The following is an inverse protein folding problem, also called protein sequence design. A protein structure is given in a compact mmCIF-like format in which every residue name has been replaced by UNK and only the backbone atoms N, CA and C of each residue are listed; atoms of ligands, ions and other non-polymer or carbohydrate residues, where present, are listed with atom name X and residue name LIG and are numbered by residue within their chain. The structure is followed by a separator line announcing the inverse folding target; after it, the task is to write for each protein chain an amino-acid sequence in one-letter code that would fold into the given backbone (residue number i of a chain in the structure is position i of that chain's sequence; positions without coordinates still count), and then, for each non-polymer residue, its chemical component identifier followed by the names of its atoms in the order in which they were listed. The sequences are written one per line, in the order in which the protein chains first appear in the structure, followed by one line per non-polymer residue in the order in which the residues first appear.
data_IF_556898591659
#
_entry.id   IF_556898591659
#
_cell.length_a   1.000
_cell.length_b   1.000
_cell.length_c   1.000
_cell.angle_alpha   90.00
_cell.angle_beta   90.00
_cell.angle_gamma   90.00
#
_symmetry.space_group_name_H-M   'P 1'
#
loop_
_entity.id
_entity.type
_entity.pdbx_description
1 polymer ?
#
# COMPACT_ATOMS: atom_id res chain seq x y z
N UNK A 1 -59.08 43.26 27.49
CA UNK A 1 -59.19 41.97 26.13
C UNK A 1 -58.89 42.43 24.99
N UNK A 2 -57.89 41.67 24.40
CA UNK A 2 -57.02 40.03 24.92
C UNK A 2 -55.53 40.19 24.20
N UNK A 3 -54.98 39.27 24.86
CA UNK A 3 -54.02 39.23 24.38
C UNK A 3 -53.47 37.91 23.17
N UNK A 4 -51.72 38.06 23.06
CA UNK A 4 -51.08 37.23 22.46
C UNK A 4 -51.80 36.33 21.37
N UNK A 5 -51.41 36.53 20.39
CA UNK A 5 -51.59 35.18 19.05
C UNK A 5 -49.91 35.66 18.36
N UNK A 6 -49.37 34.59 18.55
CA UNK A 6 -47.71 34.79 17.67
C UNK A 6 -46.60 34.12 17.44
N UNK A 7 -47.16 33.22 18.46
CA UNK A 7 -45.53 32.27 19.08
C UNK A 7 -45.65 30.53 18.73
N UNK A 8 -46.75 30.42 17.50
CA UNK A 8 -46.30 29.11 17.06
C UNK A 8 -45.60 28.69 15.43
N UNK A 9 -45.10 29.69 15.01
CA UNK A 9 -44.10 30.13 14.08
C UNK A 9 -43.07 29.68 13.71
N UNK A 10 -42.14 30.58 14.88
CA UNK A 10 -41.04 30.71 15.13
C UNK A 10 -40.18 28.89 15.77
N UNK A 11 -41.11 28.66 16.48
CA UNK A 11 -40.61 26.89 17.08
C UNK A 11 -40.44 25.98 15.74
N UNK A 12 -41.75 25.95 15.14
CA UNK A 12 -41.51 25.22 14.21
C UNK A 12 -40.69 25.39 13.35
N UNK A 13 -40.16 26.62 12.81
CA UNK A 13 -38.72 26.78 12.04
C UNK A 13 -37.70 26.64 12.54
N UNK A 14 -37.51 27.02 13.47
CA UNK A 14 -35.97 26.66 14.50
C UNK A 14 -35.99 25.05 14.64
N UNK A 15 -37.07 23.98 15.09
CA UNK A 15 -36.72 22.89 14.57
C UNK A 15 -36.48 22.34 13.58
N UNK A 16 -37.95 22.61 12.67
CA UNK A 16 -37.10 22.46 10.71
C UNK A 16 -35.29 22.84 10.50
N UNK A 17 -34.70 23.81 11.15
CA UNK A 17 -33.94 24.17 10.91
C UNK A 17 -32.61 23.01 11.66
N UNK A 18 -33.36 22.81 12.55
CA UNK A 18 -32.32 21.83 13.17
C UNK A 18 -32.30 20.54 12.82
N UNK A 19 -33.16 19.98 12.59
CA UNK A 19 -33.43 18.95 11.39
C UNK A 19 -33.00 18.80 10.00
N UNK A 20 -32.70 20.12 9.51
CA UNK A 20 -32.40 20.27 8.47
C UNK A 20 -30.67 19.78 8.29
N UNK A 21 -30.22 20.78 9.39
CA UNK A 21 -29.23 21.12 9.91
C UNK A 21 -28.40 19.82 10.68
N UNK A 22 -29.10 18.37 11.42
CA UNK A 22 -28.61 17.64 11.65
C UNK A 22 -28.58 16.44 10.01
N UNK A 23 -29.78 16.60 9.66
CA UNK A 23 -29.25 15.67 7.99
C UNK A 23 -28.67 16.17 7.27
N UNK A 24 -28.02 17.27 7.32
CA UNK A 24 -26.74 17.26 6.32
C UNK A 24 -25.17 17.23 7.27
N UNK A 25 -25.51 17.27 8.19
CA UNK A 25 -24.22 16.83 8.94
C UNK A 25 -23.61 15.46 9.07
N UNK A 26 -25.46 14.31 9.14
CA UNK A 26 -25.43 12.58 8.92
C UNK A 26 -24.63 12.94 6.91
N UNK A 27 -25.55 13.65 6.37
CA UNK A 27 -25.05 13.07 4.96
C UNK A 27 -23.11 13.31 4.82
N UNK A 28 -23.12 14.45 5.37
CA UNK A 28 -21.65 14.81 5.34
C UNK A 28 -20.76 14.14 5.76
N UNK A 29 -20.93 13.48 7.13
CA UNK A 29 -20.73 12.21 7.61
C UNK A 29 -20.78 10.78 6.78
N UNK A 30 -21.42 10.68 6.36
CA UNK A 30 -21.18 9.58 5.34
C UNK A 30 -20.73 9.55 4.13
N UNK A 31 -20.94 11.02 3.43
CA UNK A 31 -20.12 11.10 2.32
C UNK A 31 -18.59 11.18 2.60
N UNK A 32 -17.84 11.28 4.19
CA UNK A 32 -16.66 11.41 4.15
C UNK A 32 -15.98 9.81 4.79
N UNK A 33 -17.09 9.02 5.10
CA UNK A 33 -16.89 7.75 5.87
C UNK A 33 -16.75 7.28 4.41
N UNK A 34 -17.28 7.44 3.55
CA UNK A 34 -17.31 6.39 1.58
C UNK A 34 -16.13 7.23 1.15
N UNK A 35 -15.92 8.36 1.08
CA UNK A 35 -14.35 9.17 0.11
C UNK A 35 -13.15 8.54 0.99
N UNK A 36 -12.93 8.20 2.51
CA UNK A 36 -11.77 8.37 2.75
C UNK A 36 -11.15 6.60 2.67
N UNK A 37 -11.57 5.62 2.80
CA UNK A 37 -11.08 4.40 2.23
C UNK A 37 -10.94 3.99 0.82
N UNK A 38 -11.29 4.85 -0.03
CA UNK A 38 -11.26 4.84 -1.67
C UNK A 38 -9.69 4.85 -1.96
N UNK A 39 -9.03 6.59 -1.42
CA UNK A 39 -7.97 7.65 -1.40
C UNK A 39 -6.66 6.44 -0.98
N UNK A 40 -7.12 5.50 0.07
CA UNK A 40 -6.20 5.00 0.91
C UNK A 40 -6.04 3.67 0.21
N UNK A 41 -7.08 2.85 -0.61
CA UNK A 41 -6.99 2.02 -1.70
C UNK A 41 -6.35 2.04 -2.67
N UNK A 42 -6.00 3.13 -3.21
CA UNK A 42 -5.89 3.81 -4.64
C UNK A 42 -4.06 3.69 -4.37
N UNK A 43 -3.66 4.58 -3.55
CA UNK A 43 -2.23 4.07 -2.72
C UNK A 43 -1.99 3.24 -2.94
N UNK A 44 -2.55 1.99 -2.09
CA UNK A 44 -1.90 1.10 -1.97
C UNK A 44 -2.25 0.28 -2.57
N UNK A 45 -2.73 0.09 -3.93
CA UNK A 45 -2.86 -0.23 -5.55
C UNK A 45 -1.30 -0.05 -5.78
N UNK A 46 -0.72 1.01 -5.93
CA UNK A 46 0.29 2.10 -6.35
C UNK A 46 1.29 1.38 -5.74
N UNK A 47 1.55 1.32 -4.41
CA UNK A 47 2.44 0.35 -3.92
C UNK A 47 2.86 -1.14 -4.42
N UNK A 48 1.47 -1.89 -4.24
CA UNK A 48 1.56 -2.97 -4.71
C UNK A 48 2.12 -3.29 -6.53
N UNK A 49 1.62 -2.96 -6.92
CA UNK A 49 2.49 -2.64 -8.11
C UNK A 49 3.91 -1.98 -8.28
N UNK A 50 4.56 -0.97 -7.64
CA UNK A 50 5.39 -0.90 -7.49
C UNK A 50 6.31 -2.30 -6.84
N UNK A 51 5.94 -2.95 -6.12
CA UNK A 51 6.60 -3.92 -5.32
C UNK A 51 6.63 -5.15 -6.16
N UNK A 52 5.46 -5.31 -6.91
CA UNK A 52 5.61 -6.57 -7.76
C UNK A 52 6.50 -6.29 -9.28
N UNK A 53 7.01 -4.91 -9.63
CA UNK A 53 7.51 -4.24 -10.36
C UNK A 53 9.13 -4.58 -9.80
N UNK A 54 9.41 -4.25 -8.65
CA UNK A 54 10.86 -4.15 -8.06
C UNK A 54 11.09 -5.56 -7.41
N UNK A 55 10.23 -6.68 -7.14
CA UNK A 55 10.49 -8.24 -6.94
C UNK A 55 10.68 -9.21 -8.40
N UNK A 56 10.21 -8.24 -9.60
CA UNK A 56 10.69 -8.95 -10.70
C UNK A 56 12.04 -8.46 -11.28
N UNK A 57 12.23 -7.36 -10.67
CA UNK A 57 13.73 -7.03 -10.88
C UNK A 57 14.91 -7.58 -10.73
N UNK A 58 14.42 -7.83 -9.45
CA UNK A 58 15.43 -9.30 -8.56
C UNK A 58 15.84 -10.06 -8.86
N UNK A 59 14.60 -11.02 -9.44
CA UNK A 59 14.66 -12.00 -9.83
C UNK A 59 15.19 -11.95 -11.54
N UNK A 60 15.01 -10.93 -12.18
CA UNK A 60 15.57 -11.06 -13.24
C UNK A 60 17.21 -10.76 -13.38
N UNK A 61 17.63 -9.91 -11.91
CA UNK A 61 19.03 -9.68 -11.70
C UNK A 61 19.35 -10.58 -11.22
N UNK A 62 18.96 -11.84 -10.86
CA UNK A 62 19.11 -12.83 -9.99
C UNK A 62 19.43 -14.13 -10.85
N UNK A 63 18.61 -14.17 -11.86
CA UNK A 63 18.57 -15.45 -13.24
C UNK A 63 19.63 -14.98 -14.07
N UNK A 64 20.19 -13.94 -14.53
CA UNK A 64 21.25 -13.49 -15.12
C UNK A 64 22.43 -13.66 -14.79
N UNK A 65 22.90 -13.14 -13.45
CA UNK A 65 23.74 -13.92 -12.27
C UNK A 65 23.91 -15.06 -12.01
N UNK A 66 23.12 -15.66 -12.14
CA UNK A 66 23.38 -17.30 -11.93
C UNK A 66 23.69 -17.74 -13.43
N UNK A 67 23.08 -17.32 -14.56
CA UNK A 67 23.69 -17.27 -15.56
C UNK A 67 25.25 -16.97 -16.39
N UNK A 68 25.83 -16.02 -15.39
CA UNK A 68 26.96 -15.83 -15.50
C UNK A 68 28.01 -16.53 -14.50
N UNK A 69 27.66 -16.27 -13.64
CA UNK A 69 28.74 -16.97 -12.27
C UNK A 69 28.52 -18.07 -12.24
N UNK A 70 27.27 -19.29 -12.69
CA UNK A 70 27.28 -20.10 -11.85
C UNK A 70 26.47 -20.59 -10.47
N UNK A 71 26.43 -19.72 -9.99
CA UNK A 71 25.68 -20.02 -8.43
C UNK A 71 24.92 -18.25 -8.30
N UNK A 72 23.75 -18.80 -7.26
CA UNK A 72 23.19 -17.95 -6.72
C UNK A 72 23.78 -16.73 -5.78
N UNK A 73 23.51 -15.66 -5.58
CA UNK A 73 23.93 -14.44 -4.92
C UNK A 73 23.23 -15.25 -3.48
N UNK A 74 24.65 -14.46 -2.59
CA UNK A 74 23.51 -14.84 -1.37
C UNK A 74 22.65 -13.94 -0.41
N UNK A 75 23.24 -12.27 -1.48
CA UNK A 75 22.37 -10.95 -0.97
C UNK A 75 22.27 -10.05 -2.00
N UNK A 76 21.24 -9.15 -2.29
CA UNK A 76 20.74 -8.21 -3.34
C UNK A 76 22.17 -7.66 -3.62
N UNK A 77 23.05 -7.29 -2.51
CA UNK A 77 24.41 -6.49 -2.73
C UNK A 77 25.61 -7.40 -3.68
N UNK A 78 25.28 -8.53 -3.85
CA UNK A 78 26.14 -9.32 -4.90
C UNK A 78 25.74 -8.94 -5.99
N UNK A 79 24.33 -8.49 -6.10
CA UNK A 79 23.53 -8.08 -7.60
C UNK A 79 24.25 -6.55 -8.16
N UNK A 80 24.51 -5.94 -7.27
CA UNK A 80 24.93 -4.23 -7.45
C UNK A 80 26.58 -4.34 -7.41
N UNK A 81 26.92 -5.26 -6.89
CA UNK A 81 28.11 -5.37 -7.35
C UNK A 81 29.01 -6.32 -8.39
N UNK A 82 28.62 -6.91 -8.22
CA UNK A 82 28.84 -7.88 -9.14
C UNK A 82 30.38 -8.48 -9.01
N UNK A 83 30.54 -9.89 -9.86
CA UNK A 83 32.03 -10.31 -10.32
C UNK A 83 32.85 -9.43 -11.01
N UNK A 84 33.93 -9.40 -10.94
CA UNK A 84 34.65 -8.43 -12.54
C UNK A 84 33.97 -7.15 -12.18
N UNK A 85 33.33 -6.31 -11.68
CA UNK A 85 32.15 -5.15 -11.32
C UNK A 85 31.49 -4.98 -12.33
N UNK A 86 30.64 -6.26 -13.03
CA UNK A 86 29.27 -6.37 -13.57
C UNK A 86 28.20 -6.38 -12.98
N UNK A 87 27.67 -4.96 -13.08
CA UNK A 87 26.30 -4.87 -12.06
C UNK A 87 25.05 -5.54 -13.04
N UNK A 88 24.79 -6.58 -12.04
CA UNK A 88 22.98 -7.23 -12.61
C UNK A 88 22.14 -6.29 -11.83
N UNK A 89 22.01 -5.52 -10.88
CA UNK A 89 21.41 -4.73 -10.45
C UNK A 89 21.70 -3.13 -10.31
N UNK A 90 20.83 -2.30 -10.64
CA UNK A 90 21.09 -0.80 -10.69
C UNK A 90 21.73 -0.11 -9.41
N UNK A 91 20.45 -0.49 -8.07
CA UNK A 91 20.47 -0.35 -6.92
C UNK A 91 19.51 -0.98 -6.74
N UNK A 92 19.90 -1.51 -5.09
CA UNK A 92 19.09 -1.77 -3.97
C UNK A 92 17.64 -0.64 -3.88
N UNK A 93 16.35 -1.32 -4.46
CA UNK A 93 15.52 -0.67 -4.08
C UNK A 93 14.94 -0.99 -2.67
N UNK A 94 14.16 0.68 -2.08
CA UNK A 94 13.37 0.65 -1.14
C UNK A 94 12.23 -0.26 -1.33
N UNK A 95 11.96 -1.00 -0.25
CA UNK A 95 10.52 -1.84 -0.19
C UNK A 95 9.49 -0.82 -0.59
N UNK A 96 8.29 -1.06 -0.98
CA UNK A 96 7.22 -0.11 -0.89
C UNK A 96 6.25 0.23 -0.04
N UNK A 97 6.38 -0.87 0.93
CA UNK A 97 5.27 -1.21 1.55
C UNK A 97 5.85 -0.66 3.19
N UNK A 98 7.42 -1.28 3.16
CA UNK A 98 8.07 -0.50 4.66
C UNK A 98 8.74 0.84 4.53
N UNK A 99 9.17 1.23 3.30
CA UNK A 99 10.04 2.52 2.82
C UNK A 99 11.41 1.99 3.19
N UNK A 100 11.43 0.89 3.65
CA UNK A 100 13.15 0.69 3.82
C UNK A 100 13.66 -0.53 3.11
N UNK A 101 15.08 -0.84 3.37
CA UNK A 101 15.96 -1.55 1.79
C UNK A 101 15.70 -3.22 2.61
N UNK A 102 14.89 -3.51 3.52
CA UNK A 102 15.00 -4.54 4.48
C UNK A 102 14.57 -5.84 3.91
N UNK A 103 14.97 -6.35 2.98
CA UNK A 103 14.46 -7.41 1.79
C UNK A 103 14.63 -8.57 2.71
N UNK A 104 13.68 -9.90 2.83
CA UNK A 104 14.74 -11.14 3.54
C UNK A 104 14.70 -11.57 2.16
N UNK A 105 16.49 -12.49 1.89
CA UNK A 105 16.14 -12.84 0.64
C UNK A 105 17.04 -14.34 1.34
N UNK A 106 16.09 -15.61 0.83
CA UNK A 106 16.05 -17.11 1.05
C UNK A 106 16.53 -17.72 -0.20
N UNK A 107 18.11 -18.99 0.18
CA UNK A 107 17.81 -19.82 -0.81
C UNK A 107 16.05 -20.66 -0.76
N UNK A 108 15.82 -20.47 -1.98
CA UNK A 108 14.46 -21.82 -2.06
C UNK A 108 15.11 -23.37 -2.09
N UNK A 109 14.38 -23.85 -1.63
CA UNK A 109 14.45 -24.87 -1.31
C UNK A 109 14.44 -26.15 -2.75
N UNK A 110 14.12 -25.69 -3.98
CA UNK A 110 14.67 -26.00 -5.53
C UNK A 110 15.44 -25.51 -5.85
N UNK A 111 16.34 -25.11 -5.02
CA UNK A 111 17.56 -24.30 -6.18
C UNK A 111 17.88 -22.54 -6.29
N UNK A 112 16.96 -21.84 -5.65
CA UNK A 112 16.85 -20.71 -6.84
C UNK A 112 16.70 -19.38 -5.55
N UNK A 113 16.86 -18.38 -6.36
CA UNK A 113 17.03 -16.76 -5.02
C UNK A 113 15.75 -16.02 -5.17
N UNK A 114 15.07 -16.78 -3.93
CA UNK A 114 13.57 -15.35 -3.14
C UNK A 114 14.28 -14.62 -2.58
N UNK A 115 13.25 -13.21 -2.93
CA UNK A 115 13.27 -12.03 -2.48
C UNK A 115 11.89 -11.96 -2.10
N UNK A 116 11.37 -11.57 -0.49
CA UNK A 116 10.67 -10.86 -0.24
C UNK A 116 10.34 -9.53 0.36
N UNK A 117 9.02 -9.05 1.04
CA UNK A 117 9.31 -7.78 1.78
C UNK A 117 9.20 -8.12 3.00
N UNK A 118 10.00 -7.73 4.19
CA UNK A 118 9.70 -7.97 5.72
C UNK A 118 8.39 -7.33 5.84
N UNK A 119 7.54 -6.84 5.35
CA UNK A 119 6.18 -6.04 5.72
C UNK A 119 5.12 -6.81 6.04
N UNK A 120 5.01 -7.23 6.96
CA UNK A 120 3.80 -8.32 8.19
C UNK A 120 2.28 -7.41 7.72
N UNK A 121 2.06 -6.46 6.34
CA UNK A 121 0.92 -6.25 6.01
C UNK A 121 0.74 -7.47 4.58
N UNK A 122 -1.09 -7.33 5.14
CA UNK A 122 -1.60 -7.66 3.87
C UNK A 122 -2.15 -7.15 2.58
N UNK A 123 -2.08 -8.05 1.49
CA UNK A 123 -2.68 -6.79 0.02
C UNK A 123 -3.91 -6.82 0.66
N UNK A 124 -4.83 -6.30 -0.68
CA UNK A 124 -6.06 -5.58 -0.72
C UNK A 124 -6.66 -7.03 -1.27
N UNK A 125 -6.20 -8.31 -1.33
CA UNK A 125 -6.55 -9.40 -1.74
C UNK A 125 -6.32 -10.16 -0.76
N UNK A 126 -5.75 -9.86 0.82
CA UNK A 126 -5.86 -10.85 1.73
C UNK A 126 -4.84 -11.32 1.95
N UNK A 127 -3.49 -11.38 0.72
CA UNK A 127 -2.57 -12.16 0.64
C UNK A 127 -1.71 -11.10 1.65
N UNK A 128 -0.70 -12.33 2.91
CA UNK A 128 0.32 -11.06 3.50
C UNK A 128 1.67 -10.74 1.97
N UNK A 129 2.18 -9.86 2.03
CA UNK A 129 3.34 -9.25 1.12
C UNK A 129 4.71 -10.41 1.65
N UNK A 130 4.62 -10.95 2.17
CA UNK A 130 5.88 -12.13 2.83
C UNK A 130 5.90 -13.32 1.69
N UNK A 131 4.29 -13.64 1.05
CA UNK A 131 4.16 -14.59 0.25
C UNK A 131 4.56 -14.41 -1.29
N UNK A 132 4.93 -13.26 -1.39
CA UNK A 132 4.54 -12.65 -2.51
C UNK A 132 5.98 -12.97 -3.21
N UNK A 133 5.60 -13.47 -4.54
CA UNK A 133 6.90 -14.63 -5.50
C UNK A 133 7.08 -13.55 -6.63
#
# INVERSE_FOLDING_TARGET
MAARTGQGHAGRRAGAALLLLMLSLVALGVGLAVALPRANNDVKRARETELRFVLGEFRRAAARFHERVGRWPADLQDLVEGPGGQRFLRRVYPDPMTGKSDWVVEESATGGFLVRSASVERSLAGVPYADWR
#
